data_IF_235746052193
#
_entry.id   IF_235746052193
#
_cell.length_a   1.000
_cell.length_b   1.000
_cell.length_c   1.000
_cell.angle_alpha   90.00
_cell.angle_beta   90.00
_cell.angle_gamma   90.00
#
_symmetry.space_group_name_H-M   'P 1'
#
loop_
_entity.id
_entity.type
_entity.pdbx_description
1 polymer ?
#
# COMPACT_ATOMS: atom_id res chain seq x y z
N UNK A 1 -0.45 26.11 -38.88
CA UNK A 1 0.06 25.67 -37.58
C UNK A 1 -0.35 26.45 -36.51
N UNK A 2 -1.50 26.33 -35.54
CA UNK A 2 -1.09 26.54 -33.83
C UNK A 2 -0.08 26.42 -33.52
N UNK A 3 0.58 27.26 -32.79
CA UNK A 3 1.58 26.29 -31.97
C UNK A 3 1.02 25.40 -30.70
N UNK A 4 2.00 24.53 -30.80
CA UNK A 4 1.82 23.43 -29.58
C UNK A 4 1.55 24.07 -28.35
N UNK A 5 0.48 23.15 -27.48
CA UNK A 5 0.42 24.12 -26.04
C UNK A 5 1.43 23.96 -25.11
N UNK A 6 1.53 25.00 -24.72
CA UNK A 6 3.01 24.74 -23.68
C UNK A 6 2.68 24.15 -22.34
N UNK A 7 3.21 22.74 -22.04
CA UNK A 7 3.50 21.95 -20.91
C UNK A 7 3.48 22.95 -19.34
N UNK A 8 2.46 22.70 -18.59
CA UNK A 8 2.52 23.30 -17.99
C UNK A 8 3.81 22.69 -16.92
N UNK A 9 4.25 23.73 -16.56
CA UNK A 9 5.78 23.18 -15.15
C UNK A 9 5.23 23.07 -13.96
N UNK A 10 4.69 21.75 -13.54
CA UNK A 10 4.82 21.04 -12.52
C UNK A 10 5.92 20.50 -11.84
N UNK A 11 6.07 20.21 -10.47
CA UNK A 11 6.66 19.41 -9.93
C UNK A 11 7.36 18.16 -10.22
N UNK A 12 6.00 17.37 -10.35
CA UNK A 12 6.38 16.02 -11.41
C UNK A 12 7.48 16.36 -12.54
N UNK A 13 7.15 17.35 -13.49
CA UNK A 13 7.36 17.17 -14.84
C UNK A 13 9.35 18.10 -14.37
N UNK A 14 9.41 18.59 -13.17
CA UNK A 14 10.98 19.05 -13.18
C UNK A 14 11.66 18.49 -12.07
N UNK A 15 11.17 17.57 -11.65
CA UNK A 15 11.90 16.34 -10.72
C UNK A 15 13.81 16.11 -11.73
N UNK A 16 14.34 16.63 -10.42
CA UNK A 16 15.74 16.11 -10.34
C UNK A 16 16.30 14.60 -10.94
N UNK A 17 16.76 14.40 -12.06
CA UNK A 17 17.18 13.47 -12.29
C UNK A 17 17.79 12.35 -11.80
N UNK A 18 17.57 11.41 -11.32
CA UNK A 18 17.94 10.51 -10.38
C UNK A 18 18.21 9.07 -11.15
N UNK A 19 19.60 8.76 -10.89
CA UNK A 19 20.84 7.79 -11.50
C UNK A 19 19.89 6.63 -11.08
N UNK A 20 19.40 6.43 -9.60
CA UNK A 20 18.50 5.46 -9.33
C UNK A 20 17.34 4.89 -9.90
N UNK A 21 16.95 5.43 -10.51
CA UNK A 21 15.33 4.91 -11.68
C UNK A 21 15.47 3.73 -12.20
N UNK A 22 15.14 2.76 -11.75
CA UNK A 22 15.10 1.79 -12.24
C UNK A 22 14.36 1.27 -13.50
N UNK A 23 15.44 0.72 -14.49
CA UNK A 23 15.16 0.89 -16.12
C UNK A 23 14.48 -0.43 -16.72
N UNK A 24 13.49 -0.69 -17.20
CA UNK A 24 12.62 -1.77 -17.35
C UNK A 24 13.78 -3.04 -17.91
N UNK A 25 14.61 -2.43 -19.01
CA UNK A 25 16.14 -3.85 -19.04
C UNK A 25 17.08 -3.53 -17.92
N UNK A 26 16.96 -3.45 -17.23
CA UNK A 26 18.06 -3.37 -16.06
C UNK A 26 18.05 -4.88 -15.66
N UNK A 27 18.97 -5.80 -16.31
CA UNK A 27 19.55 -7.17 -15.64
C UNK A 27 20.15 -7.15 -14.52
N UNK A 28 20.64 -6.13 -14.02
CA UNK A 28 20.88 -6.41 -12.32
C UNK A 28 19.97 -6.29 -11.47
N UNK A 29 18.82 -5.78 -11.26
CA UNK A 29 17.60 -5.36 -10.73
C UNK A 29 16.94 -6.46 -10.84
N UNK A 30 16.74 -7.14 -11.79
CA UNK A 30 16.05 -8.70 -12.24
C UNK A 30 16.90 -9.43 -11.49
N UNK A 31 18.35 -9.96 -11.64
CA UNK A 31 19.13 -10.62 -10.85
C UNK A 31 19.03 -10.88 -9.17
N UNK A 32 18.62 -8.99 -8.95
CA UNK A 32 18.30 -9.15 -7.88
C UNK A 32 16.99 -9.61 -6.72
N UNK A 33 16.33 -9.07 -7.82
CA UNK A 33 15.05 -9.51 -7.15
C UNK A 33 14.49 -11.28 -7.46
N UNK A 34 15.62 -12.17 -7.78
CA UNK A 34 15.48 -13.08 -8.06
C UNK A 34 16.15 -14.02 -7.26
N UNK A 35 16.59 -12.98 -6.06
CA UNK A 35 17.86 -13.56 -5.18
C UNK A 35 16.90 -13.28 -3.78
N UNK A 36 16.27 -12.28 -3.79
CA UNK A 36 15.65 -11.42 -2.98
C UNK A 36 14.94 -12.11 -1.57
N UNK A 37 14.72 -11.56 -0.47
CA UNK A 37 13.83 -12.07 0.34
C UNK A 37 12.56 -12.54 0.23
N UNK A 38 12.30 -12.40 -0.84
CA UNK A 38 11.11 -12.14 -1.13
C UNK A 38 10.58 -12.70 -2.64
N UNK A 39 11.53 -13.26 -3.06
CA UNK A 39 11.37 -14.44 -4.34
C UNK A 39 10.67 -15.53 -4.34
N UNK A 40 10.69 -15.96 -3.24
CA UNK A 40 9.80 -17.31 -2.88
C UNK A 40 8.05 -16.72 -2.99
N UNK A 41 8.27 -15.65 -2.18
CA UNK A 41 6.81 -14.96 -2.28
C UNK A 41 6.22 -14.86 -3.81
N UNK A 42 6.76 -14.08 -4.75
CA UNK A 42 6.78 -13.74 -5.97
C UNK A 42 6.77 -15.09 -6.79
N UNK A 43 7.36 -16.15 -6.46
CA UNK A 43 7.28 -17.56 -6.67
C UNK A 43 5.96 -18.12 -6.71
N UNK A 44 4.85 -17.79 -6.13
CA UNK A 44 4.39 -18.23 -5.18
C UNK A 44 4.86 -19.73 -4.38
N UNK A 45 5.61 -19.84 -3.73
CA UNK A 45 6.12 -20.98 -3.02
C UNK A 45 5.38 -20.51 -1.67
N UNK A 46 5.22 -19.27 -1.13
CA UNK A 46 5.26 -18.88 0.26
C UNK A 46 3.91 -18.27 0.19
N UNK A 47 2.90 -18.55 0.82
CA UNK A 47 1.42 -18.05 0.89
C UNK A 47 1.82 -16.75 2.54
N UNK A 48 1.60 -15.29 2.33
CA UNK A 48 1.82 -14.57 3.19
C UNK A 48 1.31 -14.91 4.94
N UNK A 49 1.64 -14.93 5.97
CA UNK A 49 1.25 -15.02 7.20
C UNK A 49 1.49 -13.53 8.09
N UNK A 50 0.71 -13.06 8.59
CA UNK A 50 1.14 -11.69 8.70
C UNK A 50 0.46 -11.63 10.61
N UNK A 51 1.36 -11.15 11.33
CA UNK A 51 1.35 -10.61 12.56
C UNK A 51 1.30 -9.05 12.87
N UNK A 52 0.38 -9.08 13.49
CA UNK A 52 -0.52 -7.36 13.86
C UNK A 52 -0.31 -7.28 15.36
N UNK A 53 0.18 -6.72 15.76
CA UNK A 53 0.74 -5.82 16.77
C UNK A 53 0.71 -4.12 17.33
N UNK A 54 0.18 -3.73 18.52
CA UNK A 54 0.54 -2.35 18.43
C UNK A 54 1.31 -1.91 19.34
N UNK A 55 1.91 -1.12 19.92
CA UNK A 55 2.86 -0.47 21.57
C UNK A 55 2.25 -1.19 22.23
N UNK A 56 3.27 -1.04 23.09
CA UNK A 56 2.61 -1.72 24.40
C UNK A 56 1.30 -0.98 25.14
N UNK A 57 1.39 0.64 24.85
CA UNK A 57 0.68 1.52 25.41
C UNK A 57 -0.37 2.13 24.11
N UNK A 58 -1.21 1.39 23.50
CA UNK A 58 -2.26 1.61 22.62
C UNK A 58 -3.39 2.17 22.72
N UNK A 59 -3.59 3.55 21.84
CA UNK A 59 -5.19 4.26 22.50
C UNK A 59 -6.56 2.95 21.14
N UNK A 60 -7.56 3.68 22.21
CA UNK A 60 -8.44 3.12 21.14
C UNK A 60 -8.69 3.03 19.36
N UNK A 61 -8.19 4.30 19.21
CA UNK A 61 -8.20 5.17 17.61
C UNK A 61 -6.91 3.54 17.04
N UNK A 62 -5.83 3.33 17.55
CA UNK A 62 -4.70 2.32 17.28
C UNK A 62 -5.71 1.10 17.15
N UNK A 63 -6.11 0.62 18.19
CA UNK A 63 -7.00 -0.61 17.98
C UNK A 63 -7.66 -1.01 17.24
N UNK A 64 -8.88 0.84 16.83
CA UNK A 64 -9.97 0.35 15.27
C UNK A 64 -9.07 0.62 14.13
N UNK A 65 -7.73 0.94 14.27
CA UNK A 65 -7.30 0.98 12.57
C UNK A 65 -6.63 -0.31 12.38
N UNK A 66 -5.77 -1.02 14.01
CA UNK A 66 -5.81 -2.52 13.48
C UNK A 66 -6.72 -3.61 12.91
N UNK A 67 -8.01 -3.39 13.90
CA UNK A 67 -9.02 -3.77 13.49
C UNK A 67 -9.43 -3.80 12.02
N UNK A 68 -8.91 -2.59 11.18
CA UNK A 68 -9.39 -2.54 10.23
C UNK A 68 -8.23 -2.24 8.79
N UNK A 69 -6.94 -2.74 9.74
CA UNK A 69 -5.99 -3.59 8.49
C UNK A 69 -6.01 -5.09 8.59
N UNK A 70 -6.71 -5.47 9.74
CA UNK A 70 -7.23 -7.25 9.39
C UNK A 70 -8.52 -7.51 8.62
N UNK A 71 -9.06 -6.51 7.68
CA UNK A 71 -9.91 -6.71 7.21
C UNK A 71 -9.29 -6.20 5.88
N UNK A 72 -8.43 -5.33 5.86
CA UNK A 72 -7.53 -5.61 4.44
C UNK A 72 -6.84 -6.63 4.01
N UNK A 73 -5.83 -6.96 4.75
CA UNK A 73 -4.72 -7.66 5.05
C UNK A 73 -4.78 -9.48 5.46
N UNK A 74 -4.87 -9.93 3.67
CA UNK A 74 -5.21 -11.58 4.13
C UNK A 74 -4.50 -12.02 5.34
N UNK A 75 -5.18 -12.93 5.40
CA UNK A 75 -4.06 -14.12 6.61
C UNK A 75 -3.30 -13.35 7.88
N UNK A 76 -4.05 -11.99 7.86
CA UNK A 76 -3.66 -11.44 9.31
C UNK A 76 -4.47 -11.23 10.88
N UNK A 77 -3.29 -11.63 11.64
CA UNK A 77 -3.37 -12.04 13.04
C UNK A 77 -3.01 -11.16 13.69
N UNK A 78 -3.98 -10.99 14.82
CA UNK A 78 -3.61 -9.91 15.86
C UNK A 78 -3.11 -10.31 17.11
N UNK A 79 -2.23 -10.04 17.64
CA UNK A 79 -1.75 -10.29 19.17
C UNK A 79 -1.39 -9.19 19.92
N UNK A 80 -1.81 -9.31 20.74
CA UNK A 80 -1.70 -8.29 22.26
C UNK A 80 -0.48 -7.79 22.17
N UNK A 81 0.52 -6.78 22.30
CA UNK A 81 1.45 -6.53 22.45
C UNK A 81 2.06 -7.01 23.60
N UNK A 82 1.39 -6.64 25.08
CA UNK A 82 1.71 -7.08 26.61
C UNK A 82 3.36 -6.49 26.90
N UNK A 83 3.56 -7.02 27.69
CA UNK A 83 5.02 -6.50 28.20
C UNK A 83 6.19 -6.68 26.86
N UNK A 84 5.75 -7.78 25.95
CA UNK A 84 6.91 -8.59 24.99
C UNK A 84 7.78 -7.04 24.93
N UNK A 85 9.10 -7.65 24.66
CA UNK A 85 9.95 -6.64 23.67
C UNK A 85 9.97 -7.89 21.96
N UNK A 86 10.70 -6.40 21.24
CA UNK A 86 10.49 -6.73 19.78
C UNK A 86 11.16 -7.71 18.93
N UNK A 87 12.13 -8.28 19.49
CA UNK A 87 13.29 -9.04 19.28
C UNK A 87 12.12 -10.64 19.79
N UNK A 88 11.71 -10.38 21.18
CA UNK A 88 10.83 -11.75 21.61
C UNK A 88 9.67 -11.99 20.62
N UNK A 89 9.21 -11.05 19.70
CA UNK A 89 8.04 -11.14 19.04
C UNK A 89 8.89 -11.61 17.53
N UNK A 90 9.78 -11.22 17.10
CA UNK A 90 10.28 -11.28 16.06
C UNK A 90 10.57 -13.60 16.19
N UNK A 91 11.13 -13.60 17.38
CA UNK A 91 11.70 -15.26 17.51
C UNK A 91 10.23 -15.80 17.44
N UNK A 92 9.53 -14.97 18.31
CA UNK A 92 7.81 -15.90 18.23
C UNK A 92 7.27 -15.82 17.10
N UNK A 93 7.15 -14.85 16.14
CA UNK A 93 6.92 -15.00 14.48
C UNK A 93 7.47 -15.55 14.09
N UNK A 94 8.74 -16.23 13.79
CA UNK A 94 9.88 -16.74 13.05
C UNK A 94 9.04 -18.53 13.57
N UNK A 95 9.20 -18.47 14.91
CA UNK A 95 8.54 -19.99 15.21
C UNK A 95 7.63 -20.61 14.62
N UNK A 96 6.62 -19.95 14.55
CA UNK A 96 5.21 -19.80 13.84
C UNK A 96 5.03 -19.78 12.32
N UNK A 97 6.03 -19.41 11.82
CA UNK A 97 6.12 -19.88 10.28
C UNK A 97 5.43 -17.78 9.65
N UNK A 98 5.07 -17.43 10.55
CA UNK A 98 5.00 -16.09 9.62
C UNK A 98 6.11 -14.96 9.29
N UNK A 99 5.24 -14.48 7.94
CA UNK A 99 6.22 -13.95 7.19
C UNK A 99 6.53 -12.46 7.20
N UNK A 100 5.90 -11.68 7.42
CA UNK A 100 5.94 -10.23 7.98
C UNK A 100 5.16 -10.19 9.60
N UNK A 101 6.10 -8.99 10.42
CA UNK A 101 5.10 -8.41 11.23
C UNK A 101 4.68 -6.97 11.16
N UNK A 102 3.52 -6.29 11.79
CA UNK A 102 3.18 -5.22 11.23
C UNK A 102 3.14 -4.73 12.99
N UNK A 103 3.41 -3.06 13.08
CA UNK A 103 3.65 -3.37 14.45
C UNK A 103 2.94 -1.83 14.27
N UNK A 104 2.10 -1.13 15.14
CA UNK A 104 1.34 0.30 14.48
C UNK A 104 2.23 0.79 15.94
N UNK A 105 2.96 1.77 15.87
CA UNK A 105 3.19 2.69 17.50
C UNK A 105 1.89 3.85 17.20
N UNK A 106 2.00 4.04 18.82
CA UNK A 106 1.14 5.32 19.37
C UNK A 106 1.73 5.91 20.00
N UNK A 107 1.78 7.58 19.70
CA UNK A 107 2.20 8.31 20.17
C UNK A 107 0.73 9.99 21.00
N UNK A 108 1.15 10.66 22.43
CA UNK A 108 -0.49 10.73 22.73
C UNK A 108 -1.90 10.60 22.44
N UNK A 109 -2.08 9.06 21.62
CA UNK A 109 -3.43 9.05 21.60
C UNK A 109 -3.27 8.70 19.86
N UNK A 110 -2.27 8.78 19.34
CA UNK A 110 -2.70 9.05 17.88
C UNK A 110 -1.92 7.79 17.21
N UNK A 111 -1.47 7.12 16.21
CA UNK A 111 -1.43 6.26 15.45
C UNK A 111 -0.36 7.23 14.70
N UNK A 112 1.05 7.20 14.40
CA UNK A 112 2.28 8.03 14.28
C UNK A 112 2.98 7.10 13.81
N UNK A 113 2.97 6.32 13.61
CA UNK A 113 4.23 5.28 13.27
C UNK A 113 3.66 3.50 12.58
N UNK A 114 4.30 2.78 11.63
CA UNK A 114 3.96 1.87 11.35
C UNK A 114 5.58 1.17 11.17
N UNK A 115 5.84 0.01 11.75
CA UNK A 115 7.50 -0.30 11.16
C UNK A 115 6.75 -2.01 10.93
N UNK A 116 7.37 -2.52 9.92
CA UNK A 116 6.95 -3.20 8.95
C UNK A 116 8.24 -4.26 9.02
N UNK A 117 8.18 -5.46 9.28
CA UNK A 117 9.21 -6.50 9.75
C UNK A 117 8.98 -7.79 8.99
N UNK A 118 9.90 -7.68 7.87
CA UNK A 118 9.86 -9.18 7.04
C UNK A 118 10.63 -9.99 7.52
N UNK A 119 9.73 -11.90 7.63
CA UNK A 119 10.86 -12.26 7.70
C UNK A 119 10.63 -13.54 6.91
N UNK A 120 11.73 -14.72 7.59
CA UNK A 120 12.43 -15.18 8.11
C UNK A 120 13.64 -14.25 8.53
N UNK A 121 14.66 -13.25 7.74
CA UNK A 121 15.44 -12.86 7.43
C UNK A 121 15.62 -11.25 7.83
N UNK A 122 14.84 -10.46 7.10
CA UNK A 122 13.99 -9.44 6.96
C UNK A 122 13.82 -8.86 5.46
N UNK A 123 13.88 -7.81 4.95
CA UNK A 123 13.86 -6.59 5.57
C UNK A 123 13.62 -5.95 6.83
N UNK A 124 13.54 -4.86 7.06
CA UNK A 124 12.83 -4.21 8.35
C UNK A 124 12.24 -3.21 7.62
N UNK A 125 11.52 -2.24 7.50
CA UNK A 125 10.86 -1.01 7.19
C UNK A 125 10.21 0.31 8.23
N UNK A 126 10.58 1.54 8.69
CA UNK A 126 10.28 2.26 9.64
C UNK A 126 9.69 3.01 8.93
N UNK A 127 8.00 3.43 9.03
CA UNK A 127 7.19 4.27 8.40
C UNK A 127 6.82 5.15 9.73
N UNK A 128 6.49 6.61 9.21
CA UNK A 128 5.52 7.88 9.80
C UNK A 128 4.78 7.73 8.86
N UNK A 129 3.49 7.56 10.24
CA UNK A 129 2.10 7.22 9.62
C UNK A 129 1.60 8.57 10.03
N UNK A 130 0.56 9.26 9.12
CA UNK A 130 -0.27 10.43 9.03
C UNK A 130 -1.60 10.45 8.50
N UNK A 131 -2.28 11.18 8.70
CA UNK A 131 -3.69 11.51 7.77
C UNK A 131 -4.46 10.20 8.00
N UNK A 132 -4.66 9.71 9.12
CA UNK A 132 -5.42 8.41 9.55
C UNK A 132 -6.82 9.27 9.13
N UNK A 133 -7.53 8.53 8.47
CA UNK A 133 -8.87 8.53 8.38
C UNK A 133 -9.79 6.95 8.24
N UNK A 134 -9.90 6.57 9.18
CA UNK A 134 -10.87 5.34 9.47
C UNK A 134 -11.92 5.63 8.36
N UNK A 135 -12.51 4.24 8.12
CA UNK A 135 -13.60 3.84 7.69
C UNK A 135 -15.11 4.22 7.49
N UNK A 136 -15.10 4.32 8.65
CA UNK A 136 -16.72 5.15 9.43
C UNK A 136 -16.26 6.33 9.46
N UNK A 137 -15.77 6.91 9.03
CA UNK A 137 -15.07 8.55 9.14
C UNK A 137 -15.62 8.66 7.01
N UNK A 138 -15.13 7.99 6.58
CA UNK A 138 -15.91 8.11 4.89
C UNK A 138 -16.94 8.19 4.38
N UNK A 139 -17.30 9.33 3.86
CA UNK A 139 -18.97 9.07 3.34
C UNK A 139 -19.02 7.87 2.32
N UNK A 140 -19.93 7.46 2.27
CA UNK A 140 -20.58 6.41 1.56
C UNK A 140 -19.30 5.57 1.41
N UNK A 141 -18.91 4.91 2.41
CA UNK A 141 -18.11 3.82 2.59
C UNK A 141 -19.00 2.44 2.48
N UNK A 142 -18.07 1.61 1.30
CA UNK A 142 -18.84 0.02 1.14
C UNK A 142 -18.33 -0.86 2.58
N UNK A 143 -18.50 -2.24 2.91
CA UNK A 143 -18.47 -3.07 2.98
C UNK A 143 -17.64 -4.14 2.06
N UNK A 144 -16.12 -4.28 2.70
CA UNK A 144 -15.04 -5.07 2.25
C UNK A 144 -15.75 -6.56 2.19
N UNK A 145 -15.37 -7.20 1.07
CA UNK A 145 -16.18 -9.05 0.72
C UNK A 145 -14.46 -9.58 1.69
N UNK A 146 -14.64 -10.83 1.45
CA UNK A 146 -13.45 -11.62 1.93
C UNK A 146 -12.82 -11.94 0.71
N UNK A 147 -13.15 -11.74 -0.20
CA UNK A 147 -12.38 -11.97 -1.56
C UNK A 147 -11.36 -11.58 -1.35
N UNK A 148 -10.26 -11.66 -1.97
CA UNK A 148 -8.68 -11.52 -2.13
C UNK A 148 -8.63 -10.12 -3.03
N UNK A 149 -7.67 -9.35 -2.59
CA UNK A 149 -7.58 -7.78 -3.15
C UNK A 149 -6.86 -7.91 -4.59
N UNK A 150 -7.18 -6.89 -5.50
CA UNK A 150 -5.98 -6.92 -6.40
C UNK A 150 -5.29 -5.69 -6.04
N UNK A 151 -3.62 -5.54 -5.84
CA UNK A 151 -3.00 -4.68 -5.52
C UNK A 151 -2.22 -3.93 -6.38
N UNK A 152 -2.41 -2.45 -6.42
CA UNK A 152 -1.51 -1.69 -7.48
C UNK A 152 -0.87 -1.00 -6.37
N UNK A 153 0.34 -1.16 -7.29
CA UNK A 153 1.77 -0.23 -6.89
C UNK A 153 2.08 0.95 -7.78
N UNK A 154 1.91 2.29 -7.60
CA UNK A 154 2.52 3.10 -8.65
C UNK A 154 3.19 4.16 -7.76
N UNK A 155 4.19 4.33 -9.20
CA UNK A 155 5.20 5.13 -9.02
C UNK A 155 6.49 5.15 -7.84
N UNK A 156 6.63 3.64 -7.87
CA UNK A 156 7.83 3.15 -7.22
C UNK A 156 8.97 2.86 -7.70
N UNK A 157 9.56 3.92 -8.12
CA UNK A 157 10.33 3.95 -9.86
C UNK A 157 12.04 3.64 -9.33
N UNK A 158 12.77 4.31 -8.17
CA UNK A 158 13.95 3.89 -7.75
C UNK A 158 14.03 2.87 -7.30
N UNK A 159 15.62 2.34 -7.36
CA UNK A 159 15.76 1.04 -6.44
C UNK A 159 14.89 0.72 -5.12
N UNK A 160 15.08 1.95 -4.58
CA UNK A 160 14.64 2.05 -3.04
C UNK A 160 13.36 1.50 -2.83
N UNK A 161 12.27 2.86 -4.05
CA UNK A 161 11.14 2.80 -4.42
C UNK A 161 10.86 1.36 -4.65
N UNK A 162 11.17 0.09 -5.72
CA UNK A 162 11.10 -0.37 -6.14
C UNK A 162 11.19 -1.48 -4.71
N UNK A 163 12.12 -1.77 -4.19
CA UNK A 163 12.83 -2.96 -2.57
C UNK A 163 11.03 -2.61 -1.67
N UNK A 164 11.02 -1.30 -1.26
CA UNK A 164 9.26 -0.88 -0.95
C UNK A 164 8.38 -1.18 -1.24
N UNK A 165 8.27 -1.35 -2.83
CA UNK A 165 7.05 -1.88 -3.57
C UNK A 165 7.13 -3.36 -3.07
N UNK A 166 8.41 -3.87 -3.64
CA UNK A 166 8.32 -5.57 -3.04
C UNK A 166 7.95 -6.10 -1.74
N UNK A 167 8.43 -5.10 -0.82
CA UNK A 167 8.19 -5.22 0.50
C UNK A 167 6.71 -5.31 0.51
N UNK A 168 6.06 -4.15 0.24
CA UNK A 168 4.04 -3.97 0.60
C UNK A 168 3.96 -4.92 -0.70
N UNK A 169 4.08 -5.09 -1.77
CA UNK A 169 3.50 -6.55 -2.14
C UNK A 169 3.67 -8.05 -1.48
N UNK A 170 4.88 -8.15 -0.98
CA UNK A 170 4.99 -9.45 -0.23
C UNK A 170 3.76 -9.32 0.82
N UNK A 171 3.49 -8.21 1.74
CA UNK A 171 2.15 -8.33 2.51
C UNK A 171 0.48 -9.38 1.79
N UNK A 172 0.68 -8.61 0.17
CA UNK A 172 -0.56 -9.76 -0.16
C UNK A 172 -0.38 -10.94 -0.97
N UNK A 173 -1.51 -11.89 -0.74
CA UNK A 173 -1.41 -13.09 -1.81
C UNK A 173 -1.18 -12.57 -2.89
N UNK A 174 -0.35 -13.14 -4.16
CA UNK A 174 0.34 -12.29 -5.70
C UNK A 174 -1.44 -13.40 -6.64
N UNK A 175 -2.54 -13.77 -5.70
CA UNK A 175 -3.40 -14.25 -6.84
C UNK A 175 -4.46 -13.96 -6.42
N UNK A 176 -5.28 -12.13 -7.10
CA UNK A 176 -6.57 -11.99 -6.43
C UNK A 176 -7.73 -12.41 -7.07
N UNK A 177 -9.14 -12.21 -6.65
CA UNK A 177 -9.84 -12.49 -7.10
C UNK A 177 -10.54 -11.53 -7.22
N UNK A 178 -10.84 -11.50 -9.21
CA UNK A 178 -11.37 -10.39 -9.73
C UNK A 178 -12.88 -10.27 -9.51
N UNK A 179 -13.73 -11.49 -9.21
CA UNK A 179 -15.15 -11.11 -8.84
C UNK A 179 -15.89 -10.62 -7.61
N UNK A 180 -14.34 -10.54 -6.68
CA UNK A 180 -14.78 -9.59 -4.99
C UNK A 180 -14.81 -8.14 -5.51
N UNK A 181 -14.06 -7.42 -6.66
CA UNK A 181 -13.88 -6.39 -7.31
C UNK A 181 -13.21 -5.55 -6.38
N UNK A 182 -12.64 -5.88 -5.30
CA UNK A 182 -11.87 -4.94 -4.26
C UNK A 182 -10.42 -4.69 -5.07
N UNK A 183 -9.88 -3.80 -4.45
CA UNK A 183 -8.54 -3.02 -4.50
C UNK A 183 -7.93 -2.45 -3.61
N UNK A 184 -6.60 -2.50 -3.18
CA UNK A 184 -5.65 -2.07 -2.49
C UNK A 184 -4.66 -1.25 -3.58
N UNK A 185 -4.26 0.06 -3.28
CA UNK A 185 -3.24 0.75 -3.78
C UNK A 185 -2.71 1.59 -3.27
N UNK A 186 -1.34 1.03 -3.20
CA UNK A 186 -0.55 2.16 -2.44
C UNK A 186 0.24 3.21 -3.43
N UNK A 187 0.20 4.45 -3.57
CA UNK A 187 0.43 5.08 -4.38
C UNK A 187 1.47 6.34 -4.04
N UNK A 188 2.73 6.00 -4.43
CA UNK A 188 3.75 6.70 -4.10
C UNK A 188 3.57 8.52 -4.77
N UNK A 189 3.96 9.15 -4.37
CA UNK A 189 3.77 10.30 -4.61
C UNK A 189 4.44 11.56 -3.73
N UNK A 190 5.99 11.98 -3.75
CA UNK A 190 7.23 12.75 -3.31
C UNK A 190 7.36 12.10 -2.65
N UNK A 191 7.49 11.06 -1.66
CA UNK A 191 8.12 10.29 -1.26
C UNK A 191 6.76 9.76 -0.17
N UNK A 192 5.23 10.26 -0.13
CA UNK A 192 4.37 9.81 0.38
C UNK A 192 3.63 9.10 -0.39
N UNK A 193 3.30 7.69 0.49
CA UNK A 193 2.55 6.23 0.15
C UNK A 193 1.37 6.95 0.55
N UNK A 194 0.21 7.50 -0.38
CA UNK A 194 -1.12 6.83 0.08
C UNK A 194 -1.51 5.60 -0.10
N UNK A 195 -1.73 5.26 0.94
CA UNK A 195 -2.52 4.15 1.41
C UNK A 195 -4.36 4.23 0.78
N UNK A 196 -5.09 3.50 -0.08
CA UNK A 196 -6.27 3.43 -0.54
C UNK A 196 -6.68 2.06 -0.33
N UNK A 197 -7.90 1.63 0.15
CA UNK A 197 -8.74 0.27 -0.49
C UNK A 197 -9.98 0.30 -0.68
N UNK A 198 -10.33 0.41 -2.28
CA UNK A 198 -11.21 0.39 -3.26
C UNK A 198 -12.31 -1.14 -3.37
N UNK A 199 -13.84 -0.88 -3.44
CA UNK A 199 -14.59 -1.81 -4.67
C UNK A 199 -14.43 -1.32 -5.82
N UNK A 200 -14.24 -1.51 -6.93
CA UNK A 200 -14.93 -1.09 -8.32
C UNK A 200 -16.08 -1.84 -8.59
N UNK A 201 -16.56 -0.74 -9.49
CA UNK A 201 -18.14 -1.25 -10.01
C UNK A 201 -18.04 -0.79 -11.81
N UNK A 202 -18.44 -1.82 -12.26
CA UNK A 202 -18.38 -1.68 -13.70
C UNK A 202 -19.89 -1.06 -13.65
N UNK A 203 -20.29 0.50 -14.84
CA UNK A 203 -21.61 0.88 -14.83
C UNK A 203 -21.09 1.30 -16.45
N UNK A 204 -22.31 0.99 -16.99
CA UNK A 204 -22.56 1.62 -18.41
C UNK A 204 -22.67 3.16 -18.33
N UNK A 205 -21.45 4.04 -19.15
CA UNK A 205 -21.35 4.98 -19.10
C UNK A 205 -23.21 6.21 -19.39
N UNK A 206 -23.82 5.68 -20.21
CA UNK A 206 -25.01 5.94 -20.36
C UNK A 206 -25.76 5.82 -19.34
N UNK A 207 -25.90 4.84 -19.11
CA UNK A 207 -26.76 4.69 -17.79
C UNK A 207 -26.70 5.31 -16.65
N UNK A 208 -25.18 5.44 -16.29
CA UNK A 208 -24.68 6.32 -15.20
C UNK A 208 -24.97 7.78 -15.19
N UNK A 209 -24.88 8.15 -16.73
CA UNK A 209 -25.19 9.57 -16.98
C UNK A 209 -26.90 10.04 -16.81
N UNK A 210 -27.82 8.72 -16.95
CA UNK A 210 -29.00 9.02 -16.89
C UNK A 210 -29.11 8.97 -15.24
N UNK A 211 -28.63 8.10 -14.32
CA UNK A 211 -28.71 8.29 -13.40
C UNK A 211 -28.47 9.47 -12.33
N UNK A 212 -27.37 10.41 -12.87
CA UNK A 212 -26.92 11.71 -12.27
C UNK A 212 -28.04 12.80 -12.81
N UNK A 213 -28.65 12.75 -13.75
CA UNK A 213 -29.62 13.53 -14.19
C UNK A 213 -31.24 14.02 -13.52
N UNK A 214 -31.26 12.99 -13.17
CA UNK A 214 -33.08 12.65 -12.10
C UNK A 214 -34.18 12.45 -13.29
N UNK A 215 -33.45 11.76 -14.39
CA UNK A 215 -34.49 11.98 -15.34
C UNK A 215 -35.52 10.91 -15.01
N UNK A 216 -36.84 10.52 -15.23
CA UNK A 216 -37.79 9.77 -14.57
C UNK A 216 -37.90 8.70 -16.03
N UNK A 217 -37.93 7.28 -15.65
CA UNK A 217 -38.06 6.47 -16.49
C UNK A 217 -39.18 6.75 -17.58
N UNK A 218 -38.49 6.58 -18.78
CA UNK A 218 -39.80 6.52 -20.42
C UNK A 218 -39.22 5.30 -20.81
N UNK A 219 -39.91 4.56 -21.68
CA UNK A 219 -40.33 3.15 -21.95
C UNK A 219 -39.33 2.65 -23.10
N UNK A 220 -39.43 1.74 -22.68
CA UNK A 220 -38.20 0.13 -23.77
C UNK A 220 -38.98 0.91 -24.93
N UNK A 221 -38.21 1.08 -25.80
CA UNK A 221 -38.23 0.48 -27.31
C UNK A 221 -37.08 -0.71 -27.47
N UNK A 222 -37.59 -1.90 -27.77
CA UNK A 222 -37.08 -2.96 -28.43
C UNK A 222 -36.61 -2.77 -29.91
N UNK A 223 -35.43 -3.04 -29.86
CA UNK A 223 -34.84 -3.39 -31.23
C UNK A 223 -33.70 -2.40 -31.85
N UNK A 224 -32.12 -2.55 -31.37
CA UNK A 224 -31.02 -2.37 -32.16
C UNK A 224 -30.10 -3.73 -31.26
N UNK A 225 -28.92 -3.58 -32.48
CA UNK A 225 -27.93 -4.65 -32.11
C UNK A 225 -26.87 -4.50 -30.65
N UNK A 226 -26.26 -4.86 -29.64
CA UNK A 226 -25.92 -4.21 -29.08
C UNK A 226 -24.86 -4.07 -29.23
N UNK A 227 -24.95 -2.43 -29.33
CA UNK A 227 -23.53 -2.03 -29.25
C UNK A 227 -23.07 -1.61 -27.99
N UNK A 228 -21.93 -1.50 -28.61
CA UNK A 228 -20.78 -1.80 -27.75
C UNK A 228 -20.56 -0.56 -26.55
N UNK A 229 -21.25 -0.45 -25.61
CA UNK A 229 -21.44 0.47 -24.58
C UNK A 229 -20.19 1.37 -24.06
N UNK A 230 -19.76 2.28 -23.92
CA UNK A 230 -18.27 2.33 -23.33
C UNK A 230 -18.71 1.96 -21.43
N UNK A 231 -17.98 1.01 -20.96
CA UNK A 231 -17.57 0.90 -19.70
C UNK A 231 -17.49 1.55 -18.49
N UNK A 232 -17.81 2.41 -17.87
CA UNK A 232 -16.74 3.14 -16.86
C UNK A 232 -16.87 2.38 -15.06
N UNK A 233 -14.99 2.06 -14.77
CA UNK A 233 -15.18 1.90 -13.79
C UNK A 233 -15.11 3.06 -12.48
N UNK A 234 -16.30 2.56 -11.58
CA UNK A 234 -17.03 3.89 -10.28
C UNK A 234 -15.66 3.26 -9.36
N UNK A 235 -14.90 3.62 -8.58
CA UNK A 235 -14.29 3.30 -7.18
C UNK A 235 -15.26 3.82 -5.84
N UNK A 236 -15.37 2.79 -4.91
CA UNK A 236 -15.98 3.35 -3.59
C UNK A 236 -15.05 2.74 -2.58
N UNK A 237 -14.86 3.78 -1.72
CA UNK A 237 -13.32 3.22 -0.55
C UNK A 237 -14.62 2.25 0.48
N UNK A 238 -13.42 1.54 0.87
CA UNK A 238 -14.06 0.35 1.64
C UNK A 238 -13.43 0.05 3.16
N UNK A 239 -11.81 0.67 3.77
CA UNK A 239 -11.13 0.88 4.68
C UNK A 239 -10.60 2.14 4.66
N UNK A 240 -9.40 1.80 5.12
CA UNK A 240 -8.74 3.12 6.19
C UNK A 240 -8.15 4.13 5.35
N UNK A 241 -8.00 5.08 5.03
CA UNK A 241 -7.22 6.34 4.47
C UNK A 241 -5.90 6.79 5.42
N UNK A 242 -4.52 6.12 4.64
CA UNK A 242 -3.13 6.78 5.85
C UNK A 242 -2.67 6.82 4.83
N UNK A 243 -1.55 7.91 5.53
CA UNK A 243 0.14 7.75 4.22
C UNK A 243 0.77 7.34 5.10
N UNK A 244 1.75 6.56 4.31
CA UNK A 244 3.43 6.85 5.19
C UNK A 244 4.42 7.64 4.71
N UNK A 245 5.24 7.91 5.18
CA UNK A 245 6.73 8.69 4.77
C UNK A 245 7.51 7.67 5.28
N UNK A 246 8.62 6.73 4.74
CA UNK A 246 9.55 5.92 4.48
C UNK A 246 10.71 6.66 5.45
N UNK A 247 10.98 6.20 7.13
CA UNK A 247 12.02 7.34 7.59
C UNK A 247 13.30 6.17 7.89
N UNK A 248 12.91 5.01 7.93
CA UNK A 248 14.59 3.86 7.52
C UNK A 248 14.22 2.69 7.21
N UNK A 249 15.12 2.15 6.21
CA UNK A 249 14.95 0.96 5.78
C UNK A 249 16.31 0.15 6.54
N UNK A 250 16.16 -0.71 6.63
CA UNK A 250 17.00 -1.50 7.77
C UNK A 250 17.48 -3.28 7.25
N UNK A 251 18.59 -3.48 6.50
CA UNK A 251 18.51 -4.87 6.40
C UNK A 251 18.55 -5.70 7.87
N UNK A 252 18.17 -7.22 7.28
CA UNK A 252 17.99 -7.64 8.15
C UNK A 252 16.46 -7.60 9.06
N UNK A 253 16.37 -8.44 10.32
CA UNK A 253 15.29 -7.84 11.27
C UNK A 253 15.17 -6.84 12.37
N UNK A 254 14.70 -6.28 13.42
CA UNK A 254 14.60 -5.58 13.58
C UNK A 254 16.26 -5.62 14.88
N UNK A 255 17.12 -4.45 14.51
CA UNK A 255 18.15 -4.52 15.68
C UNK A 255 18.55 -3.16 15.52
N UNK A 256 18.47 -2.36 16.99
CA UNK A 256 18.21 -1.48 17.23
C UNK A 256 20.20 -0.29 17.06
N UNK A 257 21.10 -1.53 17.23
CA UNK A 257 22.33 -1.40 18.11
C UNK A 257 22.85 -2.07 17.01
N UNK A 258 23.09 -3.19 16.26
CA UNK A 258 23.95 -3.05 15.04
C UNK A 258 23.65 -3.25 14.08
N UNK A 259 22.09 -2.85 14.19
CA UNK A 259 21.36 -2.91 12.11
C UNK A 259 22.16 -2.12 11.08
N UNK A 260 22.52 -2.84 10.44
CA UNK A 260 22.78 -2.00 8.62
C UNK A 260 21.62 -1.93 8.24
N UNK A 261 21.99 -0.06 7.98
CA UNK A 261 20.47 0.39 7.14
C UNK A 261 20.97 0.43 6.23
N UNK A 262 20.35 0.27 4.91
CA UNK A 262 20.28 0.76 3.72
C UNK A 262 20.12 2.01 3.23
N UNK A 263 18.83 2.85 3.70
CA UNK A 263 18.25 3.76 3.68
C UNK A 263 17.85 4.27 5.07
N UNK A 264 18.68 5.63 5.05
CA UNK A 264 17.82 6.45 6.27
C UNK A 264 17.67 7.64 6.14
N UNK A 265 16.27 8.35 6.26
CA UNK A 265 15.61 10.00 5.72
C UNK A 265 16.27 10.89 7.20
N UNK A 266 17.17 11.78 6.73
CA UNK A 266 18.10 12.79 7.39
C UNK A 266 17.29 14.16 6.83
N UNK A 267 17.26 15.11 7.74
CA UNK A 267 16.64 16.07 7.60
C UNK A 267 16.96 17.07 6.68
N UNK A 268 18.40 16.76 5.85
CA UNK A 268 19.68 17.67 4.98
C UNK A 268 19.34 16.96 3.68
N UNK A 269 18.19 15.84 3.92
CA UNK A 269 17.63 15.32 2.39
C UNK A 269 16.83 16.01 2.03
N UNK A 270 15.96 17.00 2.80
CA UNK A 270 14.96 17.93 2.41
C UNK A 270 15.32 19.36 1.82
N UNK A 271 16.19 19.26 1.45
CA UNK A 271 16.82 20.73 0.78
C UNK A 271 16.85 21.14 -0.73
N UNK A 272 15.97 19.81 -1.40
CA UNK A 272 15.33 20.19 -2.81
C UNK A 272 13.51 19.88 -2.52
N UNK A 273 12.79 20.76 -2.98
CA UNK A 273 11.61 20.26 -3.56
C UNK A 273 11.36 19.19 -4.61
N UNK A 274 12.29 19.19 -5.27
CA UNK A 274 12.17 18.46 -6.65
C UNK A 274 12.79 17.23 -6.70
N UNK A 275 13.89 16.77 -5.60
CA UNK A 275 14.40 15.91 -5.28
C UNK A 275 13.44 14.82 -4.20
N UNK A 276 13.38 13.30 -4.66
CA UNK A 276 12.50 12.32 -4.33
C UNK A 276 13.24 10.91 -4.07
N UNK A 277 12.82 10.09 -3.30
CA UNK A 277 13.84 8.72 -3.22
C UNK A 277 13.05 7.63 -3.62
N UNK A 278 11.97 7.58 -3.84
CA UNK A 278 10.81 6.50 -4.02
C UNK A 278 10.45 6.89 -6.06
#
# INVERSE_FOLDING_TARGET
>A
MPPPRKAPRTIENTREADETIAQPDDGELHAEDATDEFSAHFNHEITPQLLITSSRWCSTITIKFIAELLKVLPNAHYYKRGSYEIKQIVKYAKNRNFTAIIIVHDNRKDPNGMLIICLPEGPTAHFKLSSLVLSKKIKGHGKPTSHLPELILNNFTTRIGHRVGRMMASLFPQQPNFRGRRVVTFHNQRDFIFFRHHRYIFEDKEASAKLKKGASKESDKKGDKPRKVPIISRLQECGPRFTLKLLSLQNGTFDTKFGEYEWVHKADMDTSRRRFFM
#
